data_IF_261137665747
#
_entry.id   IF_261137665747
#
_cell.length_a   1.000
_cell.length_b   1.000
_cell.length_c   1.000
_cell.angle_alpha   90.00
_cell.angle_beta   90.00
_cell.angle_gamma   90.00
#
_symmetry.space_group_name_H-M   'P 1'
#
loop_
_entity.id
_entity.type
_entity.pdbx_description
1 polymer ?
#
# COMPACT_ATOMS: atom_id res chain seq x y z
N UNK A 1 27.31 3.64 17.81
CA UNK A 1 26.49 2.54 18.99
C UNK A 1 25.33 3.30 18.98
N UNK A 2 24.65 2.11 19.15
CA UNK A 2 22.85 2.28 19.34
C UNK A 2 22.79 3.20 20.79
N UNK A 3 21.76 4.09 20.44
CA UNK A 3 21.94 4.81 22.10
C UNK A 3 20.98 4.39 23.03
N UNK A 4 21.19 4.56 24.31
CA UNK A 4 20.01 3.82 25.48
C UNK A 4 18.76 3.99 24.65
N UNK A 5 18.06 3.10 25.49
CA UNK A 5 16.86 2.66 24.92
C UNK A 5 16.09 3.69 25.61
N UNK A 6 15.77 3.89 26.73
CA UNK A 6 15.15 5.03 27.54
C UNK A 6 15.17 6.80 27.08
N UNK A 7 16.09 6.91 25.99
CA UNK A 7 16.14 7.88 25.25
C UNK A 7 15.06 7.96 23.99
N UNK A 8 14.00 6.80 23.58
CA UNK A 8 13.40 6.54 22.87
C UNK A 8 11.68 6.36 23.52
N UNK A 9 11.80 7.02 24.88
CA UNK A 9 10.46 6.99 25.41
C UNK A 9 9.64 8.10 25.64
N UNK A 10 8.55 8.12 25.16
CA UNK A 10 7.54 9.70 25.30
C UNK A 10 8.25 10.77 24.79
N UNK A 11 8.53 11.92 25.32
CA UNK A 11 8.49 13.24 25.00
C UNK A 11 10.29 13.21 24.60
N UNK A 12 11.14 12.39 24.95
CA UNK A 12 12.68 12.50 25.16
C UNK A 12 13.36 11.88 23.80
N UNK A 13 12.39 11.25 23.09
CA UNK A 13 12.87 11.33 22.19
C UNK A 13 12.82 12.07 21.16
N UNK A 14 11.57 13.34 21.11
CA UNK A 14 11.67 14.41 20.80
C UNK A 14 12.92 15.05 20.90
N UNK A 15 13.44 14.99 22.09
CA UNK A 15 14.35 16.18 22.58
C UNK A 15 15.85 15.60 22.16
N UNK A 16 16.33 14.21 22.06
CA UNK A 16 17.45 13.86 22.36
C UNK A 16 17.07 13.56 20.84
N UNK A 17 16.26 12.74 19.76
CA UNK A 17 16.03 12.06 18.67
C UNK A 17 15.92 12.93 17.26
N UNK A 18 15.57 14.05 17.67
CA UNK A 18 14.54 14.77 16.87
C UNK A 18 14.46 14.79 15.46
N UNK A 19 15.16 14.97 15.09
CA UNK A 19 15.91 14.84 13.04
C UNK A 19 15.99 13.52 13.20
N UNK A 20 16.24 12.26 13.76
CA UNK A 20 15.59 10.74 13.29
C UNK A 20 14.46 10.68 13.42
N UNK A 21 14.03 10.96 14.50
CA UNK A 21 12.62 10.88 14.59
C UNK A 21 11.65 11.95 13.83
N UNK A 22 11.86 12.66 13.15
CA UNK A 22 10.72 13.71 12.10
C UNK A 22 11.27 12.78 10.90
N UNK A 23 12.11 12.62 10.64
CA UNK A 23 12.54 11.07 9.53
C UNK A 23 11.82 9.76 9.42
N UNK A 24 12.15 9.67 10.49
CA UNK A 24 11.43 8.41 11.04
C UNK A 24 9.90 8.31 10.28
N UNK A 25 9.64 9.64 10.82
CA UNK A 25 7.61 9.66 10.61
C UNK A 25 7.06 10.34 9.26
N UNK A 26 8.08 10.70 8.39
CA UNK A 26 8.49 10.81 7.08
C UNK A 26 7.92 9.73 6.50
N UNK A 27 9.16 8.94 6.51
CA UNK A 27 8.88 7.39 6.30
C UNK A 27 7.98 6.21 6.30
N UNK A 28 7.06 6.75 7.70
CA UNK A 28 6.07 6.07 7.77
C UNK A 28 5.11 6.45 6.96
N UNK A 29 4.64 8.20 7.10
CA UNK A 29 3.58 8.35 6.42
C UNK A 29 3.58 8.27 5.07
N UNK A 30 4.84 8.37 4.35
CA UNK A 30 5.09 7.65 2.94
C UNK A 30 4.79 5.60 2.89
N UNK A 31 4.12 5.81 4.14
CA UNK A 31 3.97 3.65 4.08
C UNK A 31 4.81 2.47 3.84
N UNK A 32 6.54 3.00 4.32
CA UNK A 32 7.44 2.44 4.63
C UNK A 32 7.33 1.38 5.73
N UNK A 33 7.67 0.17 5.83
CA UNK A 33 7.65 -0.46 7.10
C UNK A 33 8.61 0.04 8.38
N UNK A 34 8.17 -0.31 9.60
CA UNK A 34 8.81 0.26 10.91
C UNK A 34 10.11 0.27 10.71
N UNK A 35 10.55 -1.11 10.46
CA UNK A 35 12.13 -1.40 10.10
C UNK A 35 12.66 -1.05 9.19
N UNK A 36 12.21 -0.78 8.20
CA UNK A 36 12.90 0.12 6.97
C UNK A 36 12.31 1.76 7.17
N UNK A 37 12.35 1.99 8.19
CA UNK A 37 11.48 3.75 8.53
C UNK A 37 12.91 3.58 9.69
N UNK A 38 13.06 2.38 10.54
CA UNK A 38 13.93 2.55 11.53
C UNK A 38 15.77 2.53 10.95
N UNK A 39 15.73 1.74 10.30
CA UNK A 39 16.75 1.85 9.30
C UNK A 39 17.12 2.66 8.76
N UNK A 40 16.75 3.57 7.93
CA UNK A 40 16.68 4.93 7.39
C UNK A 40 16.68 6.47 8.00
N UNK A 41 16.23 5.90 8.92
CA UNK A 41 15.79 7.34 10.13
C UNK A 41 17.34 7.69 11.12
N UNK A 42 17.64 6.10 11.98
CA UNK A 42 18.33 5.96 12.85
C UNK A 42 19.89 5.62 12.88
N UNK A 43 19.63 4.66 11.35
CA UNK A 43 20.65 3.90 11.10
C UNK A 43 20.22 2.06 11.38
N UNK A 44 21.31 1.48 10.27
CA UNK A 44 20.95 0.28 10.17
C UNK A 44 21.21 -0.60 11.49
N UNK A 45 22.01 -0.01 12.01
CA UNK A 45 22.90 -0.56 13.69
C UNK A 45 21.44 -0.83 14.43
N UNK A 46 20.59 0.20 14.53
CA UNK A 46 19.13 -0.07 14.98
C UNK A 46 18.19 -1.71 14.38
N UNK A 47 18.27 -1.70 13.46
CA UNK A 47 17.47 -2.61 13.06
C UNK A 47 18.50 -3.93 12.83
N UNK A 48 19.47 -4.15 13.08
CA UNK A 48 20.45 -5.34 13.70
C UNK A 48 21.07 -5.26 15.42
N UNK A 49 20.21 -4.88 15.95
CA UNK A 49 20.06 -5.09 17.72
C UNK A 49 18.89 -6.11 17.94
N UNK A 50 19.60 -6.57 19.08
CA UNK A 50 19.08 -8.18 19.69
C UNK A 50 17.60 -8.43 19.48
N UNK A 51 16.52 -6.79 19.92
CA UNK A 51 15.08 -6.69 19.62
C UNK A 51 14.92 -5.14 19.50
N UNK A 52 15.01 -5.23 17.71
CA UNK A 52 14.58 -3.49 17.03
C UNK A 52 13.27 -3.25 17.28
N UNK A 53 12.68 -3.96 18.12
CA UNK A 53 11.55 -3.76 18.17
C UNK A 53 10.80 -3.29 19.03
N UNK A 54 12.23 -3.42 19.90
CA UNK A 54 11.81 -2.67 21.42
C UNK A 54 11.96 -0.74 21.12
N UNK A 55 12.56 -0.76 20.29
CA UNK A 55 12.65 0.75 19.72
C UNK A 55 11.70 1.51 18.91
N UNK A 56 10.98 0.66 18.52
CA UNK A 56 10.18 0.84 17.50
C UNK A 56 8.65 0.67 18.10
N UNK A 57 8.59 0.23 19.18
CA UNK A 57 7.00 0.09 20.07
C UNK A 57 7.47 1.51 20.95
N UNK A 58 8.80 1.65 21.63
CA UNK A 58 8.86 2.95 22.62
C UNK A 58 8.73 4.08 21.34
N UNK A 59 9.32 4.07 20.05
CA UNK A 59 9.22 5.43 19.08
C UNK A 59 7.60 5.19 18.72
N UNK A 60 7.03 4.12 18.78
CA UNK A 60 5.67 4.04 17.81
C UNK A 60 4.15 4.44 19.12
N UNK A 61 4.48 4.55 20.04
CA UNK A 61 4.15 4.50 21.25
C UNK A 61 3.90 6.08 21.77
N UNK A 62 4.98 6.76 21.61
CA UNK A 62 5.03 8.06 22.24
C UNK A 62 4.00 9.08 21.70
N UNK A 63 3.99 9.84 22.21
CA UNK A 63 2.94 11.19 22.04
C UNK A 63 3.55 11.88 21.22
N UNK A 64 4.97 12.43 20.70
CA UNK A 64 5.77 12.89 19.99
C UNK A 64 5.41 12.21 18.30
N UNK A 65 5.90 11.28 18.52
CA UNK A 65 5.97 10.14 17.30
C UNK A 65 4.07 10.75 17.12
N UNK A 66 3.05 10.43 18.01
CA UNK A 66 1.47 10.19 17.14
C UNK A 66 1.45 12.06 16.96
N UNK A 67 1.65 12.95 17.05
CA UNK A 67 1.37 14.01 17.01
C UNK A 67 2.11 14.33 15.93
N UNK A 68 3.24 14.31 15.17
CA UNK A 68 3.85 14.60 14.32
C UNK A 68 3.72 13.75 13.21
N UNK A 69 3.17 12.24 13.12
CA UNK A 69 2.81 11.96 12.55
C UNK A 69 1.24 11.66 11.46
N UNK A 70 0.26 12.34 12.74
CA UNK A 70 -1.21 12.93 12.32
C UNK A 70 -0.84 14.40 11.29
N UNK A 71 0.45 15.21 11.26
CA UNK A 71 0.82 16.54 10.70
C UNK A 71 1.23 15.79 9.64
N UNK A 72 2.17 15.10 9.29
CA UNK A 72 2.82 14.17 8.20
C UNK A 72 1.83 13.70 7.10
N UNK A 73 0.73 13.19 7.89
CA UNK A 73 0.39 12.28 6.89
C UNK A 73 -1.23 13.24 6.48
N UNK A 74 -1.19 14.72 7.29
CA UNK A 74 -1.84 15.51 6.67
C UNK A 74 -1.39 16.47 5.34
N UNK A 75 -0.01 16.60 5.69
CA UNK A 75 0.61 16.98 4.47
C UNK A 75 0.84 16.38 3.56
N UNK A 76 0.21 15.08 3.85
CA UNK A 76 0.33 14.50 2.44
C UNK A 76 -0.97 14.68 1.35
N UNK A 77 -1.98 15.01 2.23
CA UNK A 77 -3.18 15.27 1.64
C UNK A 77 -3.50 15.98 0.38
N UNK A 78 -2.09 17.31 0.12
CA UNK A 78 -2.32 17.98 -0.73
C UNK A 78 -1.01 17.59 -1.70
N UNK A 79 -0.51 16.42 -1.61
CA UNK A 79 0.62 16.25 -2.31
C UNK A 79 0.67 14.53 -2.47
N UNK A 80 0.05 13.82 -2.92
CA UNK A 80 -0.19 12.42 -2.78
C UNK A 80 0.97 11.44 -3.33
N UNK A 81 1.61 11.19 -2.31
CA UNK A 81 2.38 10.06 -2.40
C UNK A 81 1.89 8.96 -2.92
N UNK A 82 0.41 8.67 -3.14
CA UNK A 82 -0.10 7.20 -3.22
C UNK A 82 -0.90 8.17 -4.67
N UNK A 83 -0.16 7.86 -5.49
CA UNK A 83 -0.45 8.55 -6.97
C UNK A 83 -0.90 7.54 -7.73
N UNK A 84 -1.63 7.28 -9.17
CA UNK A 84 -1.74 6.63 -9.45
C UNK A 84 -0.48 5.76 -10.51
N UNK A 85 0.67 6.03 -10.70
CA UNK A 85 1.55 5.62 -10.61
C UNK A 85 2.18 4.41 -9.64
N UNK A 86 2.31 5.38 -8.52
CA UNK A 86 2.90 4.67 -7.49
C UNK A 86 1.93 3.30 -6.72
N UNK A 87 0.81 3.40 -7.03
CA UNK A 87 -0.68 2.40 -6.84
C UNK A 87 -0.29 1.39 -8.32
N UNK A 88 0.00 1.73 -9.06
CA UNK A 88 -0.11 0.69 -10.19
C UNK A 88 1.40 -0.17 -9.90
N UNK A 89 2.53 0.47 -9.64
CA UNK A 89 3.93 -0.32 -9.21
C UNK A 89 3.60 -1.24 -8.15
N UNK A 90 2.72 -0.60 -6.89
CA UNK A 90 2.47 -1.57 -5.49
C UNK A 90 1.88 -3.12 -6.43
N UNK A 91 0.51 -2.71 -7.19
CA UNK A 91 0.12 -3.76 -7.44
C UNK A 91 0.85 -4.65 -8.31
N UNK A 92 1.68 -3.92 -9.24
CA UNK A 92 2.79 -4.88 -10.31
C UNK A 92 3.39 -5.72 -8.99
N UNK A 93 4.12 -5.46 -8.06
CA UNK A 93 4.85 -6.17 -6.75
C UNK A 93 4.14 -6.95 -6.98
N UNK A 94 2.88 -7.10 -6.56
CA UNK A 94 1.98 -8.31 -5.95
C UNK A 94 1.71 -9.14 -6.87
N UNK A 95 1.17 -8.94 -8.05
CA UNK A 95 0.66 -9.93 -8.99
C UNK A 95 1.99 -10.59 -9.89
N UNK A 96 3.23 -9.78 -9.77
CA UNK A 96 4.07 -11.02 -10.05
C UNK A 96 5.13 -11.60 -8.95
N UNK A 97 4.89 -11.56 -7.81
CA UNK A 97 5.37 -12.04 -6.46
C UNK A 97 4.96 -13.46 -6.53
N UNK A 98 6.07 -14.38 -7.13
CA UNK A 98 5.52 -16.03 -7.31
C UNK A 98 5.24 -16.37 -5.35
N UNK A 99 5.72 -15.68 -4.57
CA UNK A 99 5.59 -16.25 -2.89
C UNK A 99 4.60 -15.41 -2.68
N UNK A 100 4.04 -14.71 -2.61
CA UNK A 100 2.40 -14.07 -2.89
C UNK A 100 1.20 -15.37 -2.14
N UNK A 101 -0.36 -15.49 -1.86
CA UNK A 101 -1.30 -16.24 -1.94
C UNK A 101 -1.90 -15.98 -2.83
N UNK A 102 -2.06 -16.95 -4.24
CA UNK A 102 -2.50 -16.96 -5.19
C UNK A 102 -3.95 -15.63 -5.52
N UNK A 103 -4.94 -16.00 -4.41
CA UNK A 103 -5.89 -14.69 -4.52
C UNK A 103 -5.11 -13.02 -4.16
N UNK A 104 -4.60 -13.05 -3.13
CA UNK A 104 -3.41 -11.31 -3.55
C UNK A 104 -3.32 -11.08 -5.17
N UNK A 105 -2.39 -12.35 -5.82
CA UNK A 105 -2.05 -11.77 -7.13
C UNK A 105 -3.25 -11.94 -8.00
N UNK A 106 -4.33 -12.36 -7.49
CA UNK A 106 -5.62 -12.48 -8.73
C UNK A 106 -6.11 -10.79 -8.59
N UNK A 107 -6.47 -10.28 -7.26
CA UNK A 107 -6.71 -9.19 -7.23
C UNK A 107 -6.25 -8.24 -7.17
N UNK A 108 -4.88 -8.22 -6.97
CA UNK A 108 -3.64 -7.48 -7.73
C UNK A 108 -4.10 -6.62 -9.37
N UNK A 109 -3.95 -8.19 -9.55
CA UNK A 109 -4.38 -8.17 -11.38
C UNK A 109 -5.74 -7.66 -11.82
N UNK A 110 -6.29 -7.71 -11.10
CA UNK A 110 -8.11 -7.14 -11.49
C UNK A 110 -8.17 -5.72 -11.23
N UNK A 111 -7.29 -5.31 -9.98
CA UNK A 111 -6.94 -4.28 -9.73
C UNK A 111 -6.38 -3.25 -10.94
N UNK A 112 -5.05 -3.79 -11.07
CA UNK A 112 -4.52 -3.15 -12.13
C UNK A 112 -4.81 -3.12 -13.61
N UNK A 113 -5.97 -4.20 -14.17
CA UNK A 113 -6.67 -4.09 -15.01
C UNK A 113 -7.79 -3.00 -15.29
N UNK A 114 -8.62 -2.63 -13.80
CA UNK A 114 -9.66 -1.44 -13.91
C UNK A 114 -8.30 0.10 -13.71
N UNK A 115 -7.11 0.37 -13.48
CA UNK A 115 -6.53 1.78 -13.17
C UNK A 115 -6.18 1.41 -14.65
N UNK A 116 -5.39 0.54 -15.38
CA UNK A 116 -5.14 0.48 -17.13
C UNK A 116 -6.52 1.30 -17.79
N UNK A 117 -7.95 0.60 -17.48
CA UNK A 117 -8.90 0.94 -18.42
C UNK A 117 -9.05 -0.62 -18.76
N UNK A 118 -8.35 -1.71 -18.96
CA UNK A 118 -8.56 -2.76 -19.57
C UNK A 118 -10.21 -3.56 -18.90
N UNK A 119 -10.53 -3.30 -17.63
CA UNK A 119 -12.06 -3.41 -17.01
C UNK A 119 -12.34 -2.36 -16.56
N UNK A 120 -13.69 -2.54 -16.46
CA UNK A 120 -14.51 -1.41 -15.35
C UNK A 120 -14.77 -1.92 -14.86
N UNK A 121 -15.52 -1.37 -13.44
CA UNK A 121 -16.46 -2.01 -12.04
C UNK A 121 -18.15 -1.29 -12.56
N UNK A 122 -18.76 -2.43 -12.67
CA UNK A 122 -20.29 -1.91 -12.67
C UNK A 122 -20.81 -1.45 -11.14
N UNK A 123 -21.91 -0.95 -11.61
CA UNK A 123 -22.38 -0.33 -9.82
C UNK A 123 -22.97 -1.13 -9.12
N UNK A 124 -22.61 -2.84 -9.61
CA UNK A 124 -23.09 -3.81 -8.59
C UNK A 124 -21.75 -4.70 -8.44
N UNK A 125 -20.84 -3.54 -8.41
CA UNK A 125 -19.32 -4.33 -8.10
C UNK A 125 -18.36 -5.61 -9.56
N UNK A 126 -19.72 -5.89 -10.31
CA UNK A 126 -19.22 -7.08 -10.74
C UNK A 126 -17.58 -6.18 -12.34
N UNK A 127 -17.13 -6.79 -12.49
CA UNK A 127 -15.96 -6.23 -13.26
C UNK A 127 -16.22 -6.72 -14.88
N UNK A 128 -16.15 -5.40 -15.86
CA UNK A 128 -16.65 -5.74 -17.23
C UNK A 128 -15.69 -5.71 -18.72
N UNK A 129 -15.78 -5.78 -19.18
CA UNK A 129 -14.75 -5.46 -20.59
C UNK A 129 -14.34 -3.61 -20.73
N UNK A 130 -13.87 -3.02 -20.45
CA UNK A 130 -13.27 -1.82 -20.30
C UNK A 130 -13.90 -0.87 -21.62
N UNK A 131 -14.24 -1.40 -22.74
CA UNK A 131 -14.10 -1.15 -24.08
C UNK A 131 -15.99 -1.41 -24.78
N UNK A 132 -17.00 -1.59 -24.13
CA UNK A 132 -17.98 -2.15 -24.29
C UNK A 132 -18.59 -0.86 -23.41
N UNK A 133 -19.27 -0.16 -24.49
CA UNK A 133 -19.80 0.75 -24.83
C UNK A 133 -21.50 0.51 -24.42
N UNK A 134 -22.72 1.28 -24.22
CA UNK A 134 -23.94 0.59 -23.96
C UNK A 134 -24.58 0.23 -25.78
N UNK A 135 -24.19 0.78 -26.48
CA UNK A 135 -24.46 0.81 -28.59
C UNK A 135 -23.19 -0.39 -28.44
N UNK A 136 -22.39 -0.85 -27.72
CA UNK A 136 -21.68 -2.28 -27.60
C UNK A 136 -22.57 -3.57 -27.36
N UNK A 137 -23.09 -3.37 -26.53
CA UNK A 137 -23.77 -4.06 -25.71
C UNK A 137 -25.50 -4.53 -26.57
N UNK A 138 -25.70 -3.29 -27.10
CA UNK A 138 -27.16 -3.22 -27.91
C UNK A 138 -26.98 -3.85 -29.12
N UNK A 139 -25.71 -3.82 -29.45
CA UNK A 139 -25.36 -4.63 -30.67
C UNK A 139 -25.19 -6.00 -30.69
N UNK A 140 -24.74 -6.48 -28.83
CA UNK A 140 -24.61 -7.79 -28.34
C UNK A 140 -26.33 -8.29 -28.71
N UNK A 141 -27.05 -8.53 -29.56
CA UNK A 141 -27.96 -9.41 -29.51
C UNK A 141 -27.98 -10.83 -29.24
N UNK A 142 -28.65 -11.42 -28.77
CA UNK A 142 -28.68 -13.19 -28.19
C UNK A 142 -28.97 -13.63 -29.41
N UNK A 143 -28.20 -14.88 -30.17
CA UNK A 143 -28.41 -15.60 -31.07
C UNK A 143 -29.50 -16.05 -30.27
N UNK A 144 -30.85 -16.29 -30.59
CA UNK A 144 -31.63 -17.13 -30.55
C UNK A 144 -31.46 -18.78 -30.31
N UNK A 145 -32.16 -19.47 -28.94
CA UNK A 145 -31.53 -20.55 -29.46
C UNK A 145 -32.31 -21.67 -30.44
N UNK A 146 -31.28 -22.41 -31.08
CA UNK A 146 -31.97 -23.53 -32.10
C UNK A 146 -30.86 -23.66 -32.73
N UNK A 147 -30.30 -25.26 -32.79
CA UNK A 147 -30.73 -26.23 -33.33
C UNK A 147 -30.71 -27.78 -32.79
N UNK A 148 -31.00 -28.78 -32.03
CA UNK A 148 -30.69 -29.37 -31.63
C UNK A 148 -30.17 -30.44 -33.11
N UNK A 149 -29.22 -30.58 -32.96
CA UNK A 149 -28.65 -31.97 -34.05
C UNK A 149 -28.16 -33.47 -33.26
N UNK A 150 -29.40 -34.30 -33.53
CA UNK A 150 -28.82 -35.47 -33.60
C UNK A 150 -28.67 -35.66 -35.18
N UNK A 151 -27.77 -36.88 -35.01
CA UNK A 151 -27.47 -38.01 -35.98
C UNK A 151 -25.87 -38.71 -35.48
N UNK A 152 -26.69 -40.06 -34.97
CA UNK A 152 -26.62 -41.10 -35.77
C UNK A 152 -25.53 -41.84 -35.81
#
# INVERSE_FOLDING_TARGET
MVAAIETFSNEFIAHIHRDALLRYVKLRADGHTSIAALTGAFGHEYAMTMNPFAYINLIETSDAYKRTLVTAVAEKKDNPIWDSEQAARVLFSIATDETAKRAERIAAAKELNVLFGITIIDDKGNTRRGSLTLDDLLKMTPSAPGTASKAH
#
